data_IF_707918660281
#
_entry.id   IF_707918660281
#
_cell.length_a   1.000
_cell.length_b   1.000
_cell.length_c   1.000
_cell.angle_alpha   90.00
_cell.angle_beta   90.00
_cell.angle_gamma   90.00
#
_symmetry.space_group_name_H-M   'P 1'
#
loop_
_entity.id
_entity.type
_entity.pdbx_description
1 polymer ?
#
# COMPACT_ATOMS: atom_id res chain seq x y z
N UNK A 1 35.50 59.85 20.04
CA UNK A 1 34.40 59.45 21.36
C UNK A 1 34.54 57.58 21.42
N UNK A 2 34.53 57.47 22.85
CA UNK A 2 35.25 56.11 23.30
C UNK A 2 33.84 55.89 24.35
N UNK A 3 33.39 54.56 24.17
CA UNK A 3 33.08 53.53 25.11
C UNK A 3 31.69 52.61 24.65
N UNK A 4 31.70 51.48 25.11
CA UNK A 4 32.63 50.23 25.64
C UNK A 4 32.49 48.84 25.03
N UNK A 5 33.57 48.14 24.92
CA UNK A 5 33.32 46.58 24.84
C UNK A 5 32.41 46.08 26.27
N UNK A 6 31.60 45.00 26.02
CA UNK A 6 31.39 44.26 27.15
C UNK A 6 30.99 42.96 26.41
N UNK A 7 32.03 42.21 27.11
CA UNK A 7 31.78 40.58 27.09
C UNK A 7 30.76 40.26 28.02
N UNK A 8 29.86 39.30 27.45
CA UNK A 8 29.59 38.52 28.63
C UNK A 8 29.56 36.85 28.00
N UNK A 9 29.92 36.74 28.67
CA UNK A 9 30.91 35.10 28.95
C UNK A 9 29.77 34.06 29.66
N UNK A 10 29.46 32.91 29.36
CA UNK A 10 28.41 32.18 30.35
C UNK A 10 27.06 31.44 29.77
N UNK A 11 26.90 30.63 29.17
CA UNK A 11 27.40 29.13 30.08
C UNK A 11 27.02 27.91 28.67
N UNK A 12 27.47 27.30 29.21
CA UNK A 12 28.04 26.14 28.46
C UNK A 12 26.78 25.35 29.02
N UNK A 13 25.64 24.48 28.16
CA UNK A 13 24.57 23.53 28.03
C UNK A 13 24.86 22.59 27.51
N UNK A 14 25.83 21.63 27.89
CA UNK A 14 25.22 19.66 27.38
C UNK A 14 24.16 19.91 27.77
N UNK A 15 23.25 19.49 26.31
CA UNK A 15 22.27 18.60 26.50
C UNK A 15 22.88 17.13 25.53
N UNK A 16 23.14 16.40 26.29
CA UNK A 16 23.28 14.98 26.14
C UNK A 16 21.88 14.32 25.60
N UNK A 17 20.89 14.52 24.50
CA UNK A 17 20.08 13.62 24.50
C UNK A 17 20.25 13.12 22.95
N UNK A 18 21.04 11.60 23.68
CA UNK A 18 21.15 10.93 22.65
C UNK A 18 19.87 9.95 22.51
N UNK A 19 18.49 10.41 21.60
CA UNK A 19 17.29 9.70 21.82
C UNK A 19 17.29 9.60 20.16
N UNK A 20 17.98 9.28 19.30
CA UNK A 20 17.98 8.93 18.01
C UNK A 20 16.42 7.65 18.41
N UNK A 21 14.96 8.20 18.35
CA UNK A 21 14.12 7.68 18.05
C UNK A 21 14.13 6.86 16.25
N UNK A 22 14.02 5.33 16.44
CA UNK A 22 13.55 5.62 15.09
C UNK A 22 12.33 5.69 14.06
N UNK A 23 12.86 7.07 13.89
CA UNK A 23 11.31 7.49 12.61
C UNK A 23 10.86 5.77 12.45
N UNK A 24 9.91 5.54 12.29
CA UNK A 24 9.28 4.31 11.92
C UNK A 24 8.74 5.14 10.67
N UNK A 25 9.14 4.93 9.55
CA UNK A 25 8.95 5.93 8.18
C UNK A 25 7.69 6.06 7.73
N UNK A 26 7.37 7.34 7.88
CA UNK A 26 5.16 7.69 7.54
C UNK A 26 6.09 7.62 5.95
N UNK A 27 5.17 6.50 5.63
CA UNK A 27 4.99 6.77 4.23
C UNK A 27 4.09 8.01 4.25
N UNK A 28 4.64 9.43 3.75
CA UNK A 28 3.76 10.30 3.40
C UNK A 28 2.23 10.04 2.80
N UNK A 29 1.59 10.02 3.34
CA UNK A 29 0.38 9.63 2.59
C UNK A 29 -0.33 10.37 0.88
N UNK A 30 1.11 11.23 0.53
CA UNK A 30 1.26 11.92 -0.41
C UNK A 30 1.53 11.05 -1.80
N UNK A 31 2.55 10.18 -1.28
CA UNK A 31 3.19 9.40 -2.64
C UNK A 31 1.89 8.11 -3.02
N UNK A 32 0.70 7.89 -2.90
CA UNK A 32 -0.02 6.70 -2.81
C UNK A 32 -0.81 7.25 -4.60
N UNK A 33 -0.55 6.29 -5.51
CA UNK A 33 -0.77 6.13 -6.89
C UNK A 33 -2.34 6.82 -6.91
N UNK A 34 -3.00 7.64 -7.77
CA UNK A 34 -3.95 7.52 -7.91
C UNK A 34 -5.29 6.13 -7.80
N UNK A 35 -4.82 5.43 -8.62
CA UNK A 35 -5.95 4.34 -8.68
C UNK A 35 -5.71 3.59 -7.26
N UNK A 36 -4.98 3.54 -6.71
CA UNK A 36 -4.44 3.07 -5.16
C UNK A 36 -5.14 3.59 -4.41
N UNK A 37 -5.62 5.14 -4.47
CA UNK A 37 -6.55 6.17 -3.44
C UNK A 37 -7.82 5.79 -4.13
N UNK A 38 -7.92 5.47 -4.89
CA UNK A 38 -9.49 4.79 -5.75
C UNK A 38 -10.28 3.88 -4.87
N UNK A 39 -9.37 2.41 -4.99
CA UNK A 39 -8.90 1.18 -4.61
C UNK A 39 -9.62 1.24 -2.92
N UNK A 40 -9.05 2.08 -2.36
CA UNK A 40 -9.32 1.79 -0.80
C UNK A 40 -10.77 2.07 0.19
N UNK A 41 -11.60 2.51 -0.78
CA UNK A 41 -13.19 2.84 -0.66
C UNK A 41 -14.46 1.87 -1.32
N UNK A 42 -13.14 1.20 -2.25
CA UNK A 42 -14.20 0.21 -3.70
C UNK A 42 -13.41 -1.30 -3.40
N UNK A 43 -14.37 -2.25 -4.04
CA UNK A 43 -13.58 -3.55 -4.69
C UNK A 43 -13.24 -3.56 -6.04
N UNK A 44 -11.98 -4.42 -6.01
CA UNK A 44 -11.26 -4.76 -6.95
C UNK A 44 -11.53 -6.25 -7.45
N UNK A 45 -12.64 -6.20 -8.23
CA UNK A 45 -13.32 -7.78 -8.69
C UNK A 45 -12.35 -8.24 -9.77
N UNK A 46 -11.93 -9.48 -9.38
CA UNK A 46 -10.94 -10.22 -10.20
C UNK A 46 -12.16 -11.78 -10.91
N UNK A 47 -12.59 -11.46 -11.85
CA UNK A 47 -13.39 -12.71 -12.46
C UNK A 47 -12.61 -13.56 -13.13
N UNK A 48 -12.52 -15.21 -13.34
CA UNK A 48 -11.66 -16.40 -13.75
C UNK A 48 -12.70 -17.09 -14.95
N UNK A 49 -12.25 -17.18 -16.02
CA UNK A 49 -12.81 -17.78 -17.38
C UNK A 49 -13.57 -19.19 -16.96
N UNK A 50 -13.11 -19.72 -15.58
CA UNK A 50 -13.62 -20.73 -15.20
C UNK A 50 -15.36 -20.91 -14.47
N UNK A 51 -15.47 -19.23 -14.47
CA UNK A 51 -16.83 -18.62 -13.63
C UNK A 51 -16.44 -18.31 -12.11
N UNK A 52 -15.16 -18.67 -11.40
CA UNK A 52 -14.76 -18.25 -10.08
C UNK A 52 -14.21 -16.64 -10.23
N UNK A 53 -14.29 -16.38 -8.96
CA UNK A 53 -13.95 -14.68 -8.84
C UNK A 53 -13.36 -14.60 -7.21
N UNK A 54 -12.14 -13.57 -7.33
CA UNK A 54 -12.14 -12.99 -6.01
C UNK A 54 -12.19 -11.66 -6.05
N UNK A 55 -12.68 -11.30 -4.82
CA UNK A 55 -12.63 -10.01 -4.00
C UNK A 55 -11.22 -9.19 -3.48
N UNK A 56 -11.13 -7.99 -4.20
CA UNK A 56 -10.09 -7.85 -3.45
C UNK A 56 -9.92 -6.33 -2.69
N UNK A 57 -9.28 -6.14 -1.66
CA UNK A 57 -9.70 -5.00 -0.52
C UNK A 57 -8.15 -4.42 -0.37
N UNK A 58 -8.24 -3.15 -0.51
CA UNK A 58 -6.80 -2.56 -0.03
C UNK A 58 -7.08 -1.54 0.98
N UNK A 59 -6.29 -1.55 1.96
CA UNK A 59 -6.92 -0.47 3.15
C UNK A 59 -5.82 0.32 3.58
N UNK A 60 -6.04 1.79 3.57
CA UNK A 60 -4.76 2.75 3.75
C UNK A 60 -3.67 2.45 4.84
N UNK A 61 -3.66 1.66 5.68
CA UNK A 61 -2.80 1.39 6.29
C UNK A 61 -1.76 0.27 5.68
N UNK A 62 -2.18 -0.03 4.58
CA UNK A 62 -0.77 -1.21 3.85
C UNK A 62 -1.68 -2.57 3.64
N UNK A 63 -2.63 -2.63 4.81
CA UNK A 63 -3.39 -4.25 4.91
C UNK A 63 -3.97 -4.72 3.64
N UNK A 64 -4.29 -5.46 3.28
CA UNK A 64 -5.09 -6.54 2.55
C UNK A 64 -5.98 -7.51 2.63
N UNK A 65 -6.81 -7.77 1.71
CA UNK A 65 -7.64 -8.79 1.91
C UNK A 65 -8.52 -9.69 0.57
N UNK A 66 -8.11 -10.64 0.68
CA UNK A 66 -8.88 -11.47 -0.61
C UNK A 66 -9.75 -12.37 -0.09
N UNK A 67 -10.83 -12.11 -1.15
CA UNK A 67 -11.98 -13.32 -0.71
C UNK A 67 -12.33 -13.97 -2.17
N UNK A 68 -11.95 -15.26 -1.83
CA UNK A 68 -12.66 -16.18 -3.06
C UNK A 68 -13.68 -16.51 -2.80
N UNK A 69 -14.45 -17.25 -4.60
CA UNK A 69 -16.50 -17.48 -4.26
C UNK A 69 -16.44 -18.80 -3.72
N UNK A 70 -15.28 -19.93 -3.36
CA UNK A 70 -15.29 -21.11 -2.66
C UNK A 70 -15.33 -20.52 -0.98
N UNK A 71 -15.37 -19.58 -0.62
CA UNK A 71 -15.04 -19.04 0.39
C UNK A 71 -13.85 -18.66 0.99
N UNK A 72 -12.48 -18.92 0.34
CA UNK A 72 -11.40 -18.90 0.88
C UNK A 72 -10.92 -17.60 1.34
N UNK A 73 -9.94 -16.98 1.98
CA UNK A 73 -9.35 -15.96 2.40
C UNK A 73 -8.19 -16.07 2.44
N UNK A 74 -7.42 -14.92 2.00
CA UNK A 74 -6.04 -14.32 1.98
C UNK A 74 -5.98 -12.89 2.29
N UNK A 75 -4.82 -12.95 3.35
CA UNK A 75 -4.24 -11.85 3.91
C UNK A 75 -2.71 -11.19 3.84
N UNK A 76 -3.01 -10.57 3.03
CA UNK A 76 -1.09 -9.68 2.82
C UNK A 76 -1.20 -8.33 2.93
N UNK A 77 -0.18 -8.32 2.75
CA UNK A 77 0.39 -6.24 3.01
C UNK A 77 0.53 -5.72 1.50
N UNK A 78 0.04 -4.72 0.97
CA UNK A 78 0.37 -4.21 -0.17
C UNK A 78 1.79 -3.29 0.14
N UNK A 79 2.13 -2.81 -1.06
CA UNK A 79 3.19 -1.44 -1.08
C UNK A 79 2.91 -1.28 -2.72
N UNK A 80 3.58 -0.01 -3.37
CA UNK A 80 3.84 0.75 -4.24
C UNK A 80 5.21 0.33 -4.49
N UNK A 81 5.57 -0.43 -5.45
CA UNK A 81 7.07 -0.40 -5.92
C UNK A 81 7.36 -0.56 -7.48
N UNK A 82 8.11 0.83 -7.94
CA UNK A 82 8.05 1.43 -9.07
C UNK A 82 6.79 1.89 -9.82
N UNK A 83 5.87 1.28 -10.62
CA UNK A 83 4.91 1.40 -11.49
C UNK A 83 3.77 -0.26 -10.97
N UNK A 84 4.16 -0.82 -10.32
CA UNK A 84 3.51 -1.83 -9.48
C UNK A 84 3.00 -2.00 -7.71
N UNK A 85 1.97 -2.78 -8.08
CA UNK A 85 0.99 -2.33 -6.72
C UNK A 85 1.93 -3.95 -6.51
N UNK A 86 2.40 -4.49 -5.10
CA UNK A 86 3.05 -5.90 -4.64
C UNK A 86 2.65 -6.09 -3.24
N UNK A 87 2.22 -7.36 -3.27
CA UNK A 87 1.52 -8.31 -2.56
C UNK A 87 2.63 -8.44 -1.29
N UNK A 88 3.02 -8.60 0.03
CA UNK A 88 3.88 -9.23 0.29
C UNK A 88 3.27 -10.00 1.81
N UNK A 89 4.47 -10.59 2.91
CA UNK A 89 3.29 -10.89 3.91
C UNK A 89 1.92 -12.00 3.26
N UNK A 90 1.72 -12.70 2.29
CA UNK A 90 0.67 -13.33 2.14
C UNK A 90 0.66 -14.70 2.50
N UNK A 91 -0.85 -14.59 3.64
CA UNK A 91 -1.57 -15.96 4.22
C UNK A 91 -2.03 -16.11 3.85
N UNK A 92 -2.64 -17.53 3.60
CA UNK A 92 -1.64 -18.82 4.34
C UNK A 92 -0.47 -18.59 3.50
N UNK A 93 0.85 -19.18 4.46
CA UNK A 93 2.38 -18.68 3.09
C UNK A 93 2.63 -19.77 2.56
N UNK A 94 1.55 -20.98 1.97
CA UNK A 94 1.84 -21.37 1.16
C UNK A 94 1.66 -21.12 -0.09
N UNK A 95 1.14 -20.17 -1.16
CA UNK A 95 1.03 -19.49 -2.01
C UNK A 95 2.02 -19.31 -3.04
N UNK A 96 2.50 -18.29 -2.69
CA UNK A 96 3.55 -17.23 -2.67
C UNK A 96 4.12 -16.14 -1.65
N UNK A 97 5.44 -15.97 -1.67
CA UNK A 97 6.32 -14.68 -0.52
C UNK A 97 5.69 -13.61 -1.28
N UNK A 98 5.43 -12.87 -2.24
CA UNK A 98 5.42 -12.00 -2.84
C UNK A 98 4.84 -12.08 -4.52
N UNK A 99 3.78 -11.17 -4.69
CA UNK A 99 3.03 -11.16 -6.29
C UNK A 99 3.09 -9.69 -6.41
N UNK A 100 3.37 -9.45 -7.71
CA UNK A 100 3.43 -7.87 -7.85
C UNK A 100 2.65 -7.67 -9.12
N UNK A 101 1.85 -6.92 -9.48
CA UNK A 101 0.60 -6.07 -10.88
C UNK A 101 0.76 -4.85 -11.10
N UNK A 102 0.89 -4.55 -12.16
CA UNK A 102 0.91 -3.51 -12.87
C UNK A 102 -0.31 -2.54 -12.35
N UNK A 103 0.49 -1.68 -11.80
CA UNK A 103 -0.82 -0.06 -12.17
C UNK A 103 -1.51 0.14 -13.33
N UNK A 104 -3.07 0.30 -12.78
CA UNK A 104 -3.69 0.06 -13.87
C UNK A 104 -4.50 2.08 -13.69
N UNK A 105 -4.37 2.37 -14.26
CA UNK A 105 -5.57 3.40 -14.25
C UNK A 105 -7.35 2.68 -14.84
N UNK A 106 -8.49 3.32 -13.84
CA UNK A 106 -9.83 2.58 -13.80
C UNK A 106 -10.60 3.82 -13.29
N UNK A 107 -11.82 3.68 -14.11
CA UNK A 107 -12.71 4.53 -12.98
C UNK A 107 -13.82 3.34 -12.47
N UNK A 108 -14.90 3.41 -11.57
CA UNK A 108 -16.14 2.89 -11.09
C UNK A 108 -15.99 2.15 -12.01
N UNK A 109 -16.68 0.75 -12.80
CA UNK A 109 -17.53 0.29 -13.88
C UNK A 109 -16.07 -0.18 -14.90
N UNK A 110 -14.70 0.51 -14.81
CA UNK A 110 -13.96 -0.31 -15.77
C UNK A 110 -13.45 -1.32 -15.42
N UNK A 111 -13.20 -2.46 -16.50
CA UNK A 111 -12.45 -3.56 -16.23
C UNK A 111 -11.65 -3.40 -17.24
N UNK A 112 -10.33 -4.28 -16.55
CA UNK A 112 -9.10 -4.25 -17.39
C UNK A 112 -8.55 -5.85 -17.34
N UNK A 113 -7.79 -6.11 -18.42
CA UNK A 113 -6.93 -8.07 -18.07
C UNK A 113 -6.00 -7.50 -17.54
N UNK A 114 -5.93 -9.07 -16.83
CA UNK A 114 -4.08 -9.30 -15.47
C UNK A 114 -4.21 -10.39 -15.68
N UNK A 115 -3.49 -10.77 -14.87
CA UNK A 115 -2.54 -12.27 -14.52
C UNK A 115 -2.70 -12.28 -13.16
N UNK A 116 -3.06 -13.52 -12.67
CA UNK A 116 -3.05 -14.33 -11.33
C UNK A 116 -1.49 -14.80 -11.19
N UNK A 117 -1.13 -14.59 -9.70
CA UNK A 117 0.13 -15.15 -9.39
C UNK A 117 0.70 -16.37 -10.31
N UNK A 118 -0.24 -17.30 -10.80
CA UNK A 118 -0.04 -18.75 -11.54
C UNK A 118 0.01 -18.29 -13.33
N UNK A 119 0.11 -17.67 -13.18
CA UNK A 119 -0.10 -16.68 -14.76
C UNK A 119 -1.42 -16.65 -15.52
N UNK A 120 -2.84 -17.33 -15.09
CA UNK A 120 -4.24 -17.55 -15.61
C UNK A 120 -4.22 -15.83 -15.67
N UNK A 121 -5.02 -15.60 -16.88
CA UNK A 121 -5.62 -14.30 -17.34
C UNK A 121 -7.35 -14.36 -16.65
N UNK A 122 -7.02 -13.16 -16.07
CA UNK A 122 -7.92 -12.66 -15.14
C UNK A 122 -9.07 -11.42 -15.64
N UNK A 123 -10.22 -11.08 -15.61
CA UNK A 123 -10.53 -9.85 -16.15
C UNK A 123 -11.10 -8.87 -14.83
N UNK A 124 -10.86 -7.98 -14.27
CA UNK A 124 -10.71 -7.38 -13.29
C UNK A 124 -11.57 -6.27 -13.54
N UNK A 125 -12.85 -5.59 -12.51
CA UNK A 125 -13.74 -4.72 -12.77
C UNK A 125 -13.21 -4.39 -11.24
N UNK A 126 -13.53 -2.37 -11.61
CA UNK A 126 -13.30 -1.70 -9.99
C UNK A 126 -15.02 -1.68 -9.91
N UNK A 127 -15.63 -2.04 -8.65
CA UNK A 127 -16.75 -2.01 -8.20
C UNK A 127 -17.16 -1.10 -7.25
N UNK A 128 -18.38 -0.43 -7.25
CA UNK A 128 -18.12 0.64 -6.03
C UNK A 128 -18.51 -0.27 -4.89
N UNK A 129 -18.22 0.59 -3.82
CA UNK A 129 -17.63 0.34 -2.22
C UNK A 129 -17.60 -1.06 -2.30
N UNK A 130 -17.58 -1.67 -1.24
CA UNK A 130 -17.18 -2.79 -0.14
C UNK A 130 -18.18 -3.41 -0.30
N UNK A 131 -18.14 -4.78 -0.99
CA UNK A 131 -19.00 -5.50 -1.36
C UNK A 131 -18.64 -6.55 -1.10
#
# INVERSE_FOLDING_TARGET
MRKPLLLAVMAMGLVLGSGTGLQAGDTRAGDVPPFMAVAFDNTVMSHYPDGGWVKHWFNRDGSYEGRFSDGTRITARWQVDRNKVCLTRIRPGFMLPRFCSDIVEAEIGDSWMARDPLGRHVRNTLVRGRS
#
